data_IF_441410648791
#
_entry.id   IF_441410648791
#
_cell.length_a   1.000
_cell.length_b   1.000
_cell.length_c   1.000
_cell.angle_alpha   90.00
_cell.angle_beta   90.00
_cell.angle_gamma   90.00
#
_symmetry.space_group_name_H-M   'P 1'
#
loop_
_entity.id
_entity.type
_entity.pdbx_description
1 polymer ?
#
# COMPACT_ATOMS: atom_id res chain seq x y z
N UNK A 1 -3.45 9.04 -22.63
CA UNK A 1 -3.81 8.06 -21.27
C UNK A 1 -4.69 9.36 -20.35
N UNK A 2 -6.06 8.34 -19.69
CA UNK A 2 -6.87 9.01 -19.07
C UNK A 2 -6.17 9.23 -17.86
N UNK A 3 -6.71 9.50 -16.88
CA UNK A 3 -6.23 9.54 -15.33
C UNK A 3 -6.74 8.28 -14.76
N UNK A 4 -8.39 7.41 -15.19
CA UNK A 4 -8.44 6.69 -14.60
C UNK A 4 -8.00 5.26 -14.89
N UNK A 5 -7.26 5.12 -16.47
CA UNK A 5 -6.44 4.53 -16.94
C UNK A 5 -5.46 4.38 -16.37
N UNK A 6 -4.88 5.36 -15.94
CA UNK A 6 -3.56 5.38 -15.27
C UNK A 6 -3.59 4.77 -13.86
N UNK A 7 -5.08 5.32 -12.85
CA UNK A 7 -5.29 4.58 -12.01
C UNK A 7 -5.40 3.08 -11.97
N UNK A 8 -5.98 2.68 -12.91
CA UNK A 8 -6.10 1.11 -12.84
C UNK A 8 -4.77 0.19 -13.57
N UNK A 9 -4.12 1.07 -14.39
CA UNK A 9 -2.73 0.68 -14.02
C UNK A 9 -2.10 0.33 -12.61
N UNK A 10 -1.86 1.29 -12.49
CA UNK A 10 -0.81 2.09 -11.53
C UNK A 10 -1.53 0.96 -9.74
N UNK A 11 -2.56 0.47 -9.91
CA UNK A 11 -3.27 -0.20 -9.14
C UNK A 11 -2.27 -1.63 -8.81
N UNK A 12 -1.25 -2.00 -10.24
CA UNK A 12 -0.82 -3.44 -9.90
C UNK A 12 0.64 -2.76 -9.45
N UNK A 13 1.24 -1.73 -9.70
CA UNK A 13 2.37 -0.87 -9.43
C UNK A 13 1.87 -0.99 -7.33
N UNK A 14 1.03 -0.66 -6.71
CA UNK A 14 0.40 -0.57 -5.40
C UNK A 14 0.30 -2.01 -4.81
N UNK A 15 0.42 -3.29 -5.99
CA UNK A 15 0.04 -4.86 -5.20
C UNK A 15 1.31 -5.12 -5.09
N UNK A 16 2.19 -4.99 -6.08
CA UNK A 16 3.25 -5.32 -6.56
C UNK A 16 5.02 -5.04 -5.36
N UNK A 17 4.13 -3.44 -5.27
CA UNK A 17 5.40 -3.20 -4.80
C UNK A 17 5.30 -3.49 -2.65
N UNK A 18 4.19 -3.44 -2.40
CA UNK A 18 3.50 -3.18 -1.14
C UNK A 18 3.73 -5.53 -0.91
N UNK A 19 3.13 -6.20 -1.82
CA UNK A 19 3.44 -7.59 -1.77
C UNK A 19 5.20 -7.98 -1.10
N UNK A 20 6.20 -7.16 -2.29
CA UNK A 20 7.08 -7.38 -2.17
C UNK A 20 8.02 -6.91 -1.11
N UNK A 21 7.53 -5.78 -0.59
CA UNK A 21 7.85 -5.17 0.60
C UNK A 21 7.55 -5.81 1.78
N UNK A 22 6.48 -6.60 1.99
CA UNK A 22 5.77 -7.27 3.03
C UNK A 22 6.63 -8.72 2.85
N UNK A 23 6.46 -9.52 2.05
CA UNK A 23 7.24 -10.48 1.96
C UNK A 23 8.50 -10.06 2.46
N UNK A 24 9.67 -8.96 1.84
CA UNK A 24 10.84 -8.75 2.58
C UNK A 24 10.88 -8.86 3.63
N UNK A 25 9.95 -7.91 4.27
CA UNK A 25 10.22 -7.67 5.25
C UNK A 25 9.91 -8.85 6.41
N UNK A 26 8.91 -9.20 6.17
CA UNK A 26 8.58 -11.07 6.68
C UNK A 26 9.88 -12.04 6.81
N UNK A 27 10.67 -12.14 5.40
CA UNK A 27 11.65 -12.86 5.25
C UNK A 27 12.96 -12.02 6.62
N UNK A 28 12.90 -10.65 6.48
CA UNK A 28 13.74 -10.13 7.76
C UNK A 28 13.76 -10.19 9.08
N UNK A 29 12.46 -10.31 8.89
CA UNK A 29 12.06 -10.97 10.50
C UNK A 29 12.16 -12.16 10.96
N UNK A 30 12.49 -13.28 10.29
CA UNK A 30 13.04 -14.63 10.37
C UNK A 30 14.22 -15.03 10.38
N UNK A 31 14.73 -13.95 8.92
CA UNK A 31 16.26 -14.41 8.96
C UNK A 31 17.13 -13.20 8.78
N UNK A 32 18.21 -13.51 9.56
CA UNK A 32 19.25 -12.37 9.46
C UNK A 32 19.89 -11.12 8.06
N UNK A 33 20.39 -12.16 7.13
CA UNK A 33 20.46 -12.47 5.88
C UNK A 33 19.69 -11.21 5.35
N UNK A 34 18.67 -10.95 5.50
CA UNK A 34 17.60 -9.88 4.41
C UNK A 34 17.32 -9.16 5.25
N UNK A 35 18.03 -8.44 6.55
CA UNK A 35 18.17 -7.16 7.11
C UNK A 35 18.81 -6.33 6.61
N UNK A 36 18.67 -5.43 5.58
CA UNK A 36 19.37 -4.43 5.11
C UNK A 36 18.65 -3.00 5.09
N UNK A 37 19.61 -2.69 5.12
CA UNK A 37 19.01 -0.56 4.74
C UNK A 37 18.16 -0.61 3.96
N UNK A 38 18.29 -0.96 3.06
CA UNK A 38 18.13 -0.90 1.84
C UNK A 38 16.26 -1.39 1.83
N UNK A 39 16.08 -2.26 2.66
CA UNK A 39 14.51 -2.68 2.80
C UNK A 39 13.64 -1.05 3.42
N UNK A 40 13.95 -0.74 4.51
CA UNK A 40 13.45 0.81 4.96
C UNK A 40 13.15 1.75 3.64
N UNK A 41 14.07 1.78 2.73
CA UNK A 41 13.54 2.72 1.75
C UNK A 41 12.62 2.12 0.73
N UNK A 42 12.50 0.84 0.34
CA UNK A 42 11.58 -0.21 -0.08
C UNK A 42 10.58 0.25 -0.25
N UNK A 43 10.22 -0.58 1.62
CA UNK A 43 9.24 0.06 2.24
C UNK A 43 8.75 1.44 2.06
N UNK A 44 9.49 2.34 2.26
CA UNK A 44 8.67 3.57 2.32
C UNK A 44 8.05 4.18 0.80
N UNK A 45 8.99 3.90 -0.14
CA UNK A 45 8.90 3.76 -1.73
C UNK A 45 7.52 2.97 -1.55
N UNK A 46 6.98 1.99 -1.70
CA UNK A 46 5.79 0.78 -1.37
C UNK A 46 4.68 1.61 -0.98
N UNK A 47 4.65 2.34 0.21
CA UNK A 47 3.71 3.52 0.82
C UNK A 47 3.08 4.47 0.38
N UNK A 48 4.29 5.14 -0.15
CA UNK A 48 4.40 6.22 -1.32
C UNK A 48 3.38 5.82 -2.88
N UNK A 49 3.59 4.55 -2.95
CA UNK A 49 2.56 4.36 -4.47
C UNK A 49 1.10 3.98 -3.88
N UNK A 50 0.68 3.92 -2.28
CA UNK A 50 -0.38 4.32 -1.64
C UNK A 50 -1.16 5.42 -1.81
N UNK A 51 -0.29 6.73 -1.57
CA UNK A 51 -0.85 7.74 -1.68
C UNK A 51 -1.14 8.11 -3.10
N UNK A 52 -0.08 7.81 -3.99
CA UNK A 52 -0.06 8.42 -5.41
C UNK A 52 -1.62 7.55 -6.60
N UNK A 53 -1.72 6.53 -5.63
CA UNK A 53 -2.62 5.45 -5.92
C UNK A 53 -4.04 6.21 -6.12
N UNK A 54 -4.04 6.81 -4.29
CA UNK A 54 -5.67 7.51 -3.99
C UNK A 54 -5.69 8.76 -5.13
N UNK A 55 -4.57 9.72 -5.05
CA UNK A 55 -4.82 11.02 -5.75
C UNK A 55 -5.16 10.86 -6.96
N UNK A 56 -4.56 9.69 -7.67
CA UNK A 56 -5.17 9.15 -9.27
C UNK A 56 -6.31 9.12 -9.03
N UNK A 57 -7.01 8.31 -8.06
CA UNK A 57 -8.27 8.10 -7.92
C UNK A 57 -9.52 9.12 -7.14
N UNK A 58 -8.97 10.01 -6.65
CA UNK A 58 -9.58 11.39 -6.40
C UNK A 58 -10.06 12.00 -7.73
N UNK A 59 -8.65 12.21 -8.64
CA UNK A 59 -8.38 12.75 -9.65
C UNK A 59 -9.30 12.41 -10.86
N UNK A 60 -9.57 10.93 -11.01
CA UNK A 60 -10.49 10.94 -11.51
C UNK A 60 -12.25 11.13 -11.47
N UNK A 61 -12.47 10.98 -10.02
CA UNK A 61 -14.25 11.09 -9.94
C UNK A 61 -13.90 12.42 -9.71
N UNK A 62 -12.78 13.56 -9.74
CA UNK A 62 -13.57 14.60 -10.60
C UNK A 62 -13.91 14.75 -11.77
N UNK A 63 -13.59 14.34 -12.71
CA UNK A 63 -13.52 14.17 -14.15
C UNK A 63 -14.52 13.85 -14.56
N UNK A 64 -15.53 13.31 -14.35
CA UNK A 64 -17.22 12.99 -14.06
C UNK A 64 -17.21 11.45 -14.57
N UNK A 65 -16.07 11.14 -14.11
CA UNK A 65 -16.07 9.03 -14.03
C UNK A 65 -17.21 9.08 -12.80
N UNK A 66 -17.93 8.10 -13.36
CA UNK A 66 -18.68 7.61 -12.08
C UNK A 66 -17.58 6.55 -11.09
N UNK A 67 -17.95 7.07 -9.72
CA UNK A 67 -17.41 6.80 -8.59
C UNK A 67 -17.72 5.27 -8.89
N UNK A 68 -16.38 4.64 -8.36
CA UNK A 68 -16.34 3.10 -7.82
C UNK A 68 -17.41 2.59 -6.68
N UNK A 69 -17.77 1.75 -6.46
CA UNK A 69 -18.54 1.39 -5.64
C UNK A 69 -18.40 1.81 -4.67
N UNK A 70 -19.05 2.50 -2.90
CA UNK A 70 -18.71 2.97 -1.83
C UNK A 70 -17.57 2.08 -1.05
N UNK A 71 -17.47 0.62 -1.35
CA UNK A 71 -16.53 0.05 -1.41
C UNK A 71 -15.21 0.10 -1.37
N UNK A 72 -15.05 0.27 -2.86
CA UNK A 72 -13.65 0.90 -3.41
C UNK A 72 -13.53 1.74 -2.52
N UNK A 73 -13.97 2.81 -2.86
CA UNK A 73 -13.57 4.26 -2.11
C UNK A 73 -13.11 4.22 -0.42
N UNK A 74 -13.91 3.37 0.34
CA UNK A 74 -13.81 2.99 1.82
C UNK A 74 -12.00 1.83 1.57
N UNK A 75 -11.90 1.20 0.50
CA UNK A 75 -10.96 0.45 0.85
C UNK A 75 -8.98 1.94 0.55
N UNK A 76 -10.06 2.48 -0.46
CA UNK A 76 -8.80 3.65 -0.24
C UNK A 76 -8.14 4.20 0.84
N UNK A 77 -9.59 4.45 1.66
CA UNK A 77 -9.52 5.18 2.54
C UNK A 77 -8.87 4.67 3.69
N UNK A 78 -8.88 3.24 4.16
CA UNK A 78 -8.30 2.48 5.23
C UNK A 78 -7.16 2.25 4.36
N UNK A 79 -6.71 2.02 3.75
CA UNK A 79 -5.04 2.11 2.73
C UNK A 79 -4.43 3.01 3.49
N UNK A 80 -4.61 4.31 3.25
CA UNK A 80 -4.33 5.29 3.98
C UNK A 80 -4.06 5.79 5.50
N UNK A 81 -5.17 5.10 5.70
CA UNK A 81 -5.33 5.16 7.92
C UNK A 81 -3.97 4.20 7.90
N UNK A 82 -4.08 3.06 7.49
CA UNK A 82 -3.01 1.59 7.57
C UNK A 82 -1.97 2.25 7.45
N UNK A 83 -1.35 3.14 6.57
CA UNK A 83 0.22 3.29 6.22
C UNK A 83 0.54 4.43 7.71
N UNK A 84 -0.46 5.32 8.05
CA UNK A 84 -0.38 6.63 9.06
C UNK A 84 -0.29 5.80 10.67
N UNK A 85 -1.17 4.44 10.77
CA UNK A 85 -0.84 3.68 11.59
C UNK A 85 0.51 2.61 11.73
N UNK A 86 0.99 2.30 10.77
CA UNK A 86 1.97 2.10 10.63
C UNK A 86 3.49 2.78 10.88
N UNK A 87 3.42 4.10 10.59
CA UNK A 87 4.28 5.07 11.19
C UNK A 87 4.03 4.99 12.16
N UNK A 88 2.91 5.41 12.94
CA UNK A 88 2.90 6.14 14.34
C UNK A 88 3.39 4.90 15.12
N UNK A 89 3.24 3.75 15.23
CA UNK A 89 3.67 2.60 15.89
C UNK A 89 4.99 1.91 15.85
N UNK A 90 5.74 2.95 15.01
CA UNK A 90 7.12 2.36 14.63
C UNK A 90 7.77 2.72 15.49
N UNK A 91 8.23 3.66 16.48
CA UNK A 91 8.93 3.54 17.87
C UNK A 91 8.41 2.18 18.74
N UNK A 92 6.76 2.74 18.98
CA UNK A 92 6.62 1.58 20.38
C UNK A 92 6.36 0.59 19.57
N UNK A 93 6.53 0.13 18.36
CA UNK A 93 6.65 -1.59 18.30
C UNK A 93 8.16 -1.78 17.39
N UNK A 94 9.22 -1.04 17.62
CA UNK A 94 10.32 -0.94 16.94
C UNK A 94 10.97 -2.55 17.13
N UNK A 95 10.90 -3.31 17.97
CA UNK A 95 11.25 -4.81 18.16
C UNK A 95 10.73 -5.40 17.25
N UNK A 96 9.66 -5.20 16.94
CA UNK A 96 8.39 -6.25 15.90
C UNK A 96 8.62 -4.78 14.44
N UNK A 97 9.52 -4.11 14.10
CA UNK A 97 9.24 -3.32 13.06
C UNK A 97 9.05 -4.42 11.68
N UNK A 98 10.16 -4.99 11.78
CA UNK A 98 9.85 -6.30 10.76
C UNK A 98 8.64 -6.84 10.71
N UNK A 99 8.05 -7.27 11.34
CA UNK A 99 6.63 -8.27 11.71
C UNK A 99 5.70 -6.28 11.20
N UNK A 100 5.54 -5.69 11.84
CA UNK A 100 4.67 -4.54 11.77
C UNK A 100 4.23 -4.33 10.20
N UNK A 101 5.84 -4.02 9.03
CA UNK A 101 5.70 -3.42 7.95
C UNK A 101 5.50 -4.83 7.43
N UNK A 102 5.97 -5.85 7.88
CA UNK A 102 5.18 -7.25 6.91
C UNK A 102 4.29 -7.60 6.38
N UNK A 103 3.25 -7.77 7.77
CA UNK A 103 1.58 -7.76 7.99
C UNK A 103 1.30 -6.86 7.21
N UNK A 104 1.63 -5.07 7.75
CA UNK A 104 1.10 -4.13 6.86
C UNK A 104 1.23 -3.67 5.21
N UNK A 105 2.39 -4.57 4.73
CA UNK A 105 2.63 -4.64 3.81
C UNK A 105 1.27 -5.41 2.55
N UNK A 106 1.47 -6.24 3.08
CA UNK A 106 0.55 -7.40 2.72
C UNK A 106 -0.69 -7.59 3.14
N UNK A 107 -1.05 -6.37 3.72
CA UNK A 107 -1.91 -5.75 4.41
C UNK A 107 -2.50 -5.02 3.54
N UNK A 108 -1.60 -3.73 2.99
CA UNK A 108 -2.31 -2.65 1.62
C UNK A 108 -2.09 -3.74 0.60
N UNK A 109 -1.51 -4.67 0.29
CA UNK A 109 -1.51 -5.41 -1.27
C UNK A 109 -3.39 -5.86 -1.33
N UNK A 110 -3.38 -6.68 -0.23
CA UNK A 110 -4.69 -7.69 0.22
C UNK A 110 -6.16 -6.25 0.02
N UNK A 111 -6.26 -5.35 0.27
CA UNK A 111 -6.53 -4.11 0.31
C UNK A 111 -6.95 -3.44 -1.33
N UNK A 112 -6.04 -3.58 -1.84
CA UNK A 112 -5.83 -2.96 -3.33
C UNK A 112 -6.00 -4.03 -3.97
N UNK A 113 -6.12 -5.42 -3.75
CA UNK A 113 -6.91 -6.62 -4.44
C UNK A 113 -8.21 -6.23 -4.99
N UNK A 114 -8.79 -6.19 -2.89
CA UNK A 114 -10.04 -6.36 -3.15
C UNK A 114 -10.62 -5.23 -3.50
N UNK A 115 -10.43 -4.18 -3.50
CA UNK A 115 -10.63 -2.80 -4.18
C UNK A 115 -10.49 -2.56 -5.81
N UNK A 116 -9.89 -3.28 -6.68
CA UNK A 116 -9.56 -3.81 -7.85
C UNK A 116 -11.10 -4.61 -8.00
N UNK A 117 -11.02 -6.06 -7.36
CA UNK A 117 -12.33 -6.49 -7.84
C UNK A 117 -13.91 -5.84 -7.59
N UNK A 118 -13.96 -4.49 -7.16
CA UNK A 118 -15.14 -4.01 -6.88
C UNK A 118 -15.24 -2.42 -7.70
N UNK A 119 -13.87 -2.62 -8.38
CA UNK A 119 -14.08 -1.60 -9.01
C UNK A 119 -14.78 -1.45 -10.71
#
# INVERSE_FOLDING_TARGET
>A
MSVASAHADFAWVVIGTNAAAGCWALAAHRWAPFRAQALWWFVIAAEVTIFVQVVLGVAALAGDRAPGNDFHIFYGFVALVTVGILYSYRNQLRAWAYLLYGLGGLFLMGLCIRALMLA
#
